data_IF_571114165950
#
_entry.id   IF_571114165950
#
_cell.length_a   1.000
_cell.length_b   1.000
_cell.length_c   1.000
_cell.angle_alpha   90.00
_cell.angle_beta   90.00
_cell.angle_gamma   90.00
#
_symmetry.space_group_name_H-M   'P 1'
#
loop_
_entity.id
_entity.type
_entity.pdbx_description
1 polymer ?
#
# COMPACT_ATOMS: atom_id res chain seq x y z
N UNK A 1 12.67 1.36 -11.56
CA UNK A 1 12.47 1.15 -10.55
C UNK A 1 11.69 1.13 -9.55
N UNK A 2 11.21 -0.61 -8.97
CA UNK A 2 10.13 -0.19 -8.33
C UNK A 2 10.62 -0.67 -6.84
N UNK A 3 9.43 0.36 -6.53
CA UNK A 3 9.48 1.02 -4.52
C UNK A 3 8.46 0.04 -4.14
N UNK A 4 8.68 -0.78 -3.42
CA UNK A 4 7.51 -1.11 -1.90
C UNK A 4 7.00 -0.51 -0.88
N UNK A 5 5.91 0.26 -1.54
CA UNK A 5 5.04 1.36 -0.15
C UNK A 5 4.44 0.08 0.72
N UNK A 6 3.02 0.51 0.81
CA UNK A 6 2.09 -0.08 1.66
C UNK A 6 0.50 0.43 1.01
N UNK A 7 -0.35 0.21 1.51
CA UNK A 7 -1.90 0.65 1.97
C UNK A 7 -1.76 1.65 2.80
N UNK A 8 -0.90 1.28 3.54
CA UNK A 8 -0.66 2.11 5.21
C UNK A 8 -0.33 3.53 4.79
N UNK A 9 0.44 3.47 3.60
CA UNK A 9 0.67 5.26 3.49
C UNK A 9 -0.25 5.90 2.86
N UNK A 10 -1.58 4.97 2.74
CA UNK A 10 -2.66 6.32 2.12
C UNK A 10 -3.14 6.81 3.45
N UNK A 11 -3.44 6.15 4.47
CA UNK A 11 -3.84 6.84 5.66
C UNK A 11 -3.29 5.91 6.71
N UNK A 12 -2.93 6.62 7.88
CA UNK A 12 -2.79 6.14 9.20
C UNK A 12 -3.70 5.73 10.46
N UNK A 13 -3.43 4.38 10.83
CA UNK A 13 -4.37 4.29 12.32
C UNK A 13 -3.29 3.95 13.42
N UNK A 14 -4.44 4.34 14.53
CA UNK A 14 -3.72 4.66 15.83
C UNK A 14 -3.36 3.96 16.04
N UNK A 15 -3.04 2.62 15.34
CA UNK A 15 -1.91 1.31 15.75
C UNK A 15 -0.67 0.65 15.24
N UNK A 16 -0.42 1.95 13.84
CA UNK A 16 0.62 1.68 13.08
C UNK A 16 1.00 2.93 12.30
N UNK A 17 0.35 4.05 13.13
CA UNK A 17 0.84 5.32 12.51
C UNK A 17 2.56 5.61 12.43
N UNK A 18 3.54 4.90 13.12
CA UNK A 18 4.70 4.68 12.72
C UNK A 18 5.22 4.18 12.16
N UNK A 19 4.76 2.95 11.37
CA UNK A 19 5.73 2.21 10.36
C UNK A 19 4.15 3.45 9.04
N UNK A 20 3.33 3.70 9.15
CA UNK A 20 2.30 4.64 8.14
C UNK A 20 3.18 5.86 7.50
N UNK A 21 3.62 6.61 8.63
CA UNK A 21 5.02 7.70 8.50
C UNK A 21 5.67 7.40 7.35
N UNK A 22 6.43 6.35 7.70
CA UNK A 22 7.42 5.99 7.01
C UNK A 22 7.16 5.24 5.93
N UNK A 23 6.24 4.63 5.63
CA UNK A 23 5.84 4.34 4.30
C UNK A 23 5.03 5.22 3.60
N UNK A 24 4.14 6.43 3.95
CA UNK A 24 3.87 7.64 3.50
C UNK A 24 4.80 8.61 3.19
N UNK A 25 6.39 8.65 3.26
CA UNK A 25 7.38 9.42 3.29
C UNK A 25 8.24 8.60 1.49
N UNK A 26 8.38 7.71 1.70
CA UNK A 26 8.49 6.41 0.72
C UNK A 26 7.67 6.66 -0.66
N UNK A 27 6.30 6.78 -0.26
CA UNK A 27 5.55 6.41 -1.37
C UNK A 27 5.70 8.44 -1.84
N UNK A 28 5.57 9.07 -1.14
CA UNK A 28 5.86 10.50 -1.65
C UNK A 28 7.46 10.61 -2.63
N UNK A 29 8.10 10.08 -1.64
CA UNK A 29 9.69 10.08 -2.79
C UNK A 29 9.23 9.74 -4.11
N UNK A 30 8.90 8.54 -3.35
CA UNK A 30 8.85 7.74 -5.02
C UNK A 30 7.86 8.08 -5.91
N UNK A 31 6.71 8.85 -5.37
CA UNK A 31 6.19 9.60 -6.82
C UNK A 31 7.32 10.84 -7.08
N UNK A 32 7.45 11.59 -6.00
CA UNK A 32 8.28 12.71 -7.13
C UNK A 32 9.51 12.47 -7.69
N UNK A 33 9.75 11.56 -7.13
CA UNK A 33 11.62 10.66 -8.54
C UNK A 33 10.65 10.39 -9.94
N UNK A 34 9.32 9.79 -9.61
CA UNK A 34 8.82 9.74 -10.84
C UNK A 34 8.28 10.14 -12.13
N UNK A 35 7.97 12.06 -11.35
CA UNK A 35 7.94 12.97 -12.04
C UNK A 35 9.42 13.80 -12.26
N UNK A 36 10.21 13.49 -11.86
CA UNK A 36 11.90 14.01 -11.98
C UNK A 36 12.28 13.21 -12.98
N UNK A 37 12.10 12.19 -12.91
CA UNK A 37 12.83 11.18 -13.91
C UNK A 37 11.55 10.99 -15.32
N UNK A 38 10.65 11.57 -15.42
CA UNK A 38 9.70 11.92 -16.85
C UNK A 38 10.76 12.26 -17.82
N UNK A 39 10.19 11.38 -18.87
CA UNK A 39 11.42 11.46 -20.39
C UNK A 39 12.58 11.15 -20.22
N UNK A 40 13.29 10.82 -18.95
CA UNK A 40 14.77 9.79 -18.88
C UNK A 40 14.81 8.45 -19.54
N UNK A 41 13.87 8.07 -19.80
CA UNK A 41 13.62 6.43 -20.19
C UNK A 41 13.65 5.39 -18.89
N UNK A 42 13.89 6.05 -17.53
CA UNK A 42 13.91 5.38 -16.64
C UNK A 42 12.43 5.09 -15.92
N UNK A 43 11.58 4.35 -15.81
CA UNK A 43 10.13 3.97 -15.28
C UNK A 43 10.59 3.99 -13.80
N UNK A 44 9.38 4.92 -12.66
CA UNK A 44 9.23 4.14 -11.08
C UNK A 44 7.76 3.62 -11.11
N UNK A 45 7.80 2.62 -10.56
CA UNK A 45 6.33 1.95 -9.88
C UNK A 45 6.12 1.74 -8.60
N UNK A 46 5.35 2.40 -8.22
CA UNK A 46 5.40 2.17 -6.82
C UNK A 46 4.25 1.01 -6.51
N UNK A 47 4.43 0.04 -5.44
CA UNK A 47 3.62 -0.61 -5.01
C UNK A 47 3.04 -0.66 -3.76
N UNK A 48 1.80 -0.61 -3.64
CA UNK A 48 1.24 -0.47 -2.78
C UNK A 48 0.47 -2.03 -1.87
N UNK A 49 1.17 -2.94 -1.00
CA UNK A 49 0.85 -4.20 -1.03
C UNK A 49 -0.70 -4.05 0.37
N UNK A 50 -1.18 -4.62 0.58
CA UNK A 50 -2.06 -4.77 1.86
C UNK A 50 -1.44 -5.64 2.54
N UNK A 51 -1.90 -6.70 3.50
CA UNK A 51 -1.18 -7.22 4.14
C UNK A 51 -0.71 -8.15 4.02
N UNK A 52 0.74 -8.93 3.70
CA UNK A 52 1.00 -9.86 3.28
C UNK A 52 1.69 -10.99 4.20
N UNK A 53 1.51 -12.12 3.90
CA UNK A 53 1.93 -13.22 4.16
C UNK A 53 3.28 -13.33 4.65
N UNK A 54 3.59 -13.01 5.48
CA UNK A 54 5.85 -12.73 5.21
C UNK A 54 5.86 -13.46 6.90
N UNK A 55 7.17 -13.34 7.20
CA UNK A 55 8.15 -13.99 8.28
C UNK A 55 7.61 -12.44 9.39
N UNK A 56 7.40 -11.38 8.91
CA UNK A 56 7.39 -10.11 9.36
C UNK A 56 6.05 -10.04 10.20
N UNK A 57 4.82 -10.60 9.45
CA UNK A 57 3.44 -10.74 9.78
C UNK A 57 3.03 -12.28 10.64
N UNK A 58 4.37 -13.18 10.74
CA UNK A 58 3.79 -14.24 11.32
C UNK A 58 3.47 -13.74 12.98
N UNK A 59 2.05 -14.42 13.32
CA UNK A 59 1.20 -14.48 14.64
C UNK A 59 0.52 -13.00 14.55
N UNK A 60 0.58 -12.53 13.69
CA UNK A 60 -0.64 -11.15 13.62
C UNK A 60 -1.77 -11.59 12.90
N UNK A 61 -3.17 -11.00 13.25
CA UNK A 61 -4.51 -11.52 13.46
C UNK A 61 -4.27 -11.35 11.86
N UNK A 62 -4.72 -11.89 10.85
CA UNK A 62 -5.18 -11.98 9.25
C UNK A 62 -6.31 -10.96 8.85
N UNK A 63 -5.66 -10.17 8.18
CA UNK A 63 -6.10 -8.72 7.72
C UNK A 63 -7.14 -9.27 6.79
N UNK A 64 -8.30 -8.44 6.18
CA UNK A 64 -9.05 -8.87 5.19
C UNK A 64 -8.38 -8.63 4.13
N UNK A 65 -8.24 -9.54 2.80
CA UNK A 65 -7.96 -9.30 1.59
C UNK A 65 -6.30 -9.46 1.74
N UNK A 66 -5.91 -10.28 2.71
CA UNK A 66 -4.96 -10.74 2.52
C UNK A 66 -4.09 -11.33 1.60
N UNK A 67 -2.94 -11.19 0.83
CA UNK A 67 -2.06 -11.74 -0.17
C UNK A 67 -0.89 -12.50 -0.03
N UNK A 68 -0.44 -13.31 -0.62
CA UNK A 68 0.97 -13.47 -0.34
C UNK A 68 2.35 -13.10 -1.16
N UNK A 69 3.88 -13.08 -1.01
CA UNK A 69 4.63 -12.63 -1.39
C UNK A 69 4.24 -13.22 -3.18
N UNK A 70 3.86 -14.69 -3.72
CA UNK A 70 4.00 -15.13 -5.04
C UNK A 70 3.08 -14.20 -5.70
N UNK A 71 2.17 -13.67 -5.04
CA UNK A 71 0.63 -12.80 -5.50
C UNK A 71 1.03 -11.50 -5.69
N UNK A 72 2.00 -11.21 -4.81
CA UNK A 72 2.79 -9.47 -4.49
C UNK A 72 3.55 -9.49 -6.20
N UNK A 73 4.54 -10.57 -6.06
CA UNK A 73 5.07 -10.82 -7.24
C UNK A 73 4.82 -10.64 -8.49
N UNK A 74 3.36 -11.50 -8.74
CA UNK A 74 2.78 -11.67 -9.98
C UNK A 74 2.47 -10.10 -10.38
N UNK A 75 1.84 -9.26 -9.58
CA UNK A 75 1.29 -7.98 -9.70
C UNK A 75 2.44 -6.59 -10.26
N UNK A 76 3.77 -7.40 -9.74
CA UNK A 76 4.73 -6.77 -9.91
C UNK A 76 5.28 -6.66 -11.25
N UNK A 77 5.68 -7.78 -11.62
CA UNK A 77 6.08 -8.28 -12.75
C UNK A 77 5.01 -7.63 -14.09
N UNK A 78 3.46 -7.56 -13.82
CA UNK A 78 2.81 -7.38 -14.70
C UNK A 78 2.90 -5.53 -14.89
N UNK A 79 2.98 -5.13 -13.83
CA UNK A 79 3.08 -3.86 -13.56
C UNK A 79 4.32 -2.96 -14.52
N UNK A 80 5.77 -4.00 -14.35
CA UNK A 80 7.08 -4.00 -14.98
C UNK A 80 6.22 -3.58 -16.45
N UNK A 81 5.78 -4.74 -17.15
CA UNK A 81 5.69 -5.32 -18.56
C UNK A 81 4.34 -4.29 -18.88
N UNK A 82 3.82 -4.10 -18.16
CA UNK A 82 2.85 -2.63 -18.64
C UNK A 82 2.78 -1.31 -18.27
N UNK A 83 3.93 -1.14 -17.44
CA UNK A 83 4.44 0.15 -17.38
C UNK A 83 3.84 1.19 -16.67
N UNK A 84 2.62 0.35 -15.57
CA UNK A 84 2.39 1.18 -14.92
C UNK A 84 3.15 1.67 -13.29
N UNK A 85 2.92 3.10 -13.15
CA UNK A 85 3.15 3.65 -12.38
C UNK A 85 2.93 3.94 -10.91
N UNK A 86 1.44 3.07 -10.67
CA UNK A 86 1.14 3.20 -9.15
C UNK A 86 0.30 1.32 -9.53
N UNK A 87 0.29 0.82 -8.60
CA UNK A 87 -0.08 -0.68 -8.53
C UNK A 87 -0.43 -1.19 -7.06
N UNK A 88 -1.92 -1.74 -6.45
CA UNK A 88 -1.99 -2.33 -5.62
C UNK A 88 -1.99 -3.79 -5.59
N UNK A 89 -1.53 -4.66 -4.64
CA UNK A 89 -1.73 -5.69 -4.62
C UNK A 89 -2.21 -6.44 -3.47
N UNK A 90 -3.50 -7.05 -3.06
CA UNK A 90 -4.30 -7.24 -3.93
C UNK A 90 -5.01 -6.39 -4.65
N UNK A 91 -5.12 -6.21 -6.03
CA UNK A 91 -5.75 -5.23 -6.71
C UNK A 91 -6.94 -4.58 -6.12
N UNK A 92 -7.78 -5.51 -5.91
CA UNK A 92 -9.44 -4.98 -4.68
C UNK A 92 -8.84 -4.37 -3.51
N UNK A 93 -7.68 -3.97 -3.10
CA UNK A 93 -7.51 -3.51 -2.09
C UNK A 93 -7.45 -1.94 -2.44
N UNK A 94 -7.41 -1.38 -3.80
CA UNK A 94 -7.84 0.03 -4.10
C UNK A 94 -8.91 0.80 -3.34
N UNK A 95 -10.31 0.35 -4.26
CA UNK A 95 -11.46 0.54 -4.25
C UNK A 95 -11.95 0.40 -2.27
N UNK A 96 -11.31 -0.57 -1.63
CA UNK A 96 -11.63 -0.27 -0.12
C UNK A 96 -10.61 0.67 0.38
N UNK A 97 -9.38 1.09 0.02
CA UNK A 97 -8.76 1.90 0.36
C UNK A 97 -9.31 3.13 0.02
N UNK A 98 -9.51 3.61 -1.49
CA UNK A 98 -10.09 4.77 -1.56
C UNK A 98 -11.41 5.40 -0.50
N UNK A 99 -12.54 4.22 -0.27
CA UNK A 99 -13.46 4.55 0.38
C UNK A 99 -12.93 4.84 1.41
N UNK A 100 -12.15 4.01 2.34
CA UNK A 100 -11.53 4.84 4.08
C UNK A 100 -10.52 5.90 3.81
N UNK A 101 -9.94 5.98 2.48
CA UNK A 101 -9.04 7.79 2.50
C UNK A 101 -9.91 8.87 2.94
N UNK A 102 -11.36 8.73 2.05
CA UNK A 102 -12.08 9.53 2.06
C UNK A 102 -13.11 9.67 3.66
N UNK A 103 -13.29 8.82 4.46
CA UNK A 103 -14.30 9.00 5.61
C UNK A 103 -13.65 10.06 6.42
N UNK A 104 -14.45 10.93 6.51
CA UNK A 104 -14.29 11.34 7.98
C UNK A 104 -13.54 11.21 9.05
N UNK A 105 -12.64 12.05 10.25
CA UNK A 105 -11.95 10.95 10.66
C UNK A 105 -12.64 10.74 11.75
N UNK A 106 -13.70 10.86 12.49
CA UNK A 106 -14.32 10.21 13.53
C UNK A 106 -14.86 8.77 13.10
N UNK A 107 -15.71 8.79 11.85
CA UNK A 107 -16.08 7.61 11.48
C UNK A 107 -15.03 7.02 10.96
N UNK A 108 -13.62 6.89 10.17
CA UNK A 108 -12.36 6.15 10.24
C UNK A 108 -12.15 5.88 11.75
N UNK A 109 -11.66 6.39 13.01
CA UNK A 109 -11.87 5.78 13.79
C UNK A 109 -12.30 4.80 14.50
N UNK A 110 -13.77 5.09 14.74
CA UNK A 110 -14.67 4.33 14.60
C UNK A 110 -14.70 2.97 14.02
N UNK A 111 -14.33 2.81 12.71
CA UNK A 111 -14.08 1.57 11.84
C UNK A 111 -12.98 1.18 12.02
N UNK A 112 -11.68 1.68 12.19
CA UNK A 112 -10.35 0.88 12.43
C UNK A 112 -10.21 0.46 13.88
N UNK A 113 -10.86 1.44 14.77
CA UNK A 113 -10.68 0.90 16.41
C UNK A 113 -11.22 -0.62 16.69
N UNK A 114 -12.98 -0.70 15.74
CA UNK A 114 -13.80 -1.96 15.46
C UNK A 114 -13.16 -3.15 15.62
N UNK A 115 -12.01 -2.56 14.24
CA UNK A 115 -11.71 -3.70 13.30
C UNK A 115 -10.34 -4.26 14.06
N UNK A 116 -9.76 -3.29 14.89
CA UNK A 116 -8.45 -3.97 16.01
C UNK A 116 -8.87 -4.79 17.17
N UNK A 117 -9.97 -3.74 17.25
CA UNK A 117 -10.57 -4.89 18.94
C UNK A 117 -11.48 -6.01 18.21
N UNK A 118 -11.44 -6.77 17.36
CA UNK A 118 -11.94 -7.86 16.52
C UNK A 118 -11.31 -8.56 16.15
#
# INVERSE_FOLDING_TARGET
LVVLSSVAAERSRFDNYVYASTKAGVDSWASGLADALKGSGIDVIVVRPGFVHTKMTTGLPVAPLATTPDQVAVVIVEAIKTRKPLVWAPKTVRPLMSTLRHLPRPVFQAVTKKAGNG
#
